data_IF_318346028334
#
_entry.id   IF_318346028334
#
_cell.length_a   1.000
_cell.length_b   1.000
_cell.length_c   1.000
_cell.angle_alpha   90.00
_cell.angle_beta   90.00
_cell.angle_gamma   90.00
#
_symmetry.space_group_name_H-M   'P 1'
#
loop_
_entity.id
_entity.type
_entity.pdbx_description
1 polymer ?
#
# COMPACT_ATOMS: atom_id res chain seq x y z
N UNK A 1 3.45 25.12 -24.63
CA UNK A 1 3.72 23.57 -23.68
C UNK A 1 2.65 23.21 -22.60
N UNK A 2 2.34 23.94 -21.57
CA UNK A 2 1.29 23.51 -20.72
C UNK A 2 -0.02 23.77 -21.11
N UNK A 3 -0.39 25.24 -22.56
CA UNK A 3 -1.44 24.55 -22.63
C UNK A 3 -2.27 24.05 -23.58
N UNK A 4 -1.43 23.21 -24.07
CA UNK A 4 -1.19 22.16 -25.00
C UNK A 4 -1.00 20.89 -24.25
N UNK A 5 -0.38 20.62 -22.91
CA UNK A 5 -0.62 19.83 -21.81
C UNK A 5 -2.13 19.59 -21.39
N UNK A 6 -2.44 21.24 -21.10
CA UNK A 6 -4.12 21.21 -20.60
C UNK A 6 -5.06 20.99 -21.26
N UNK A 7 -5.02 21.48 -22.69
CA UNK A 7 -5.85 20.84 -23.91
C UNK A 7 -6.18 19.37 -23.65
N UNK A 8 -4.71 18.65 -24.12
CA UNK A 8 -4.90 16.89 -23.71
C UNK A 8 -5.37 16.24 -22.67
N UNK A 9 -5.38 17.21 -21.72
CA UNK A 9 -5.84 16.78 -20.58
C UNK A 9 -7.17 17.20 -20.44
N UNK A 10 -7.58 18.34 -20.66
CA UNK A 10 -9.23 18.31 -20.90
C UNK A 10 -9.74 17.78 -21.85
N UNK A 11 -9.11 17.34 -22.92
CA UNK A 11 -9.81 16.65 -24.19
C UNK A 11 -9.75 14.96 -23.27
N UNK A 12 -8.72 14.32 -22.58
CA UNK A 12 -9.05 13.50 -21.92
C UNK A 12 -9.85 13.18 -20.75
N UNK A 13 -10.21 14.03 -19.90
CA UNK A 13 -11.19 14.55 -18.88
C UNK A 13 -12.54 14.37 -19.15
N UNK A 14 -12.50 15.66 -20.60
CA UNK A 14 -13.91 15.69 -21.39
C UNK A 14 -14.33 14.83 -21.93
N UNK A 15 -13.47 13.58 -22.75
CA UNK A 15 -13.73 12.58 -23.46
C UNK A 15 -13.61 11.34 -22.29
N UNK A 16 -13.28 11.13 -21.30
CA UNK A 16 -14.14 10.73 -19.77
C UNK A 16 -15.60 11.02 -19.01
N UNK A 17 -15.60 12.14 -19.23
CA UNK A 17 -16.69 12.71 -18.78
C UNK A 17 -17.96 12.73 -19.71
N UNK A 18 -17.73 12.50 -21.21
CA UNK A 18 -18.60 12.64 -22.74
C UNK A 18 -18.50 10.73 -22.68
N UNK A 19 -17.94 9.99 -22.44
CA UNK A 19 -17.82 8.57 -22.85
C UNK A 19 -18.58 7.98 -21.52
N UNK A 20 -18.53 8.63 -20.08
CA UNK A 20 -19.58 8.34 -18.85
C UNK A 20 -20.93 9.04 -18.91
N UNK A 21 -20.97 10.15 -20.18
CA UNK A 21 -22.41 10.52 -20.29
C UNK A 21 -23.35 9.70 -21.76
N UNK A 22 -22.01 9.30 -22.47
CA UNK A 22 -22.78 8.31 -23.48
C UNK A 22 -23.15 7.16 -23.00
N UNK A 23 -22.31 6.71 -22.24
CA UNK A 23 -22.65 5.31 -21.49
C UNK A 23 -23.75 4.90 -20.86
N UNK A 24 -24.42 6.42 -19.95
CA UNK A 24 -25.14 6.64 -19.46
C UNK A 24 -26.49 6.71 -20.44
N UNK A 25 -26.49 7.44 -21.16
CA UNK A 25 -27.28 7.65 -22.78
C UNK A 25 -27.54 6.45 -23.55
N UNK A 26 -27.24 5.93 -23.70
CA UNK A 26 -26.73 4.78 -24.85
C UNK A 26 -27.60 3.35 -24.61
N UNK A 27 -27.67 2.83 -22.99
CA UNK A 27 -28.33 1.74 -22.94
C UNK A 27 -29.43 1.52 -22.95
N UNK A 28 -30.29 1.60 -24.03
CA UNK A 28 -32.11 1.52 -24.24
C UNK A 28 -32.08 -0.02 -24.24
N UNK A 29 -31.06 -1.18 -23.98
CA UNK A 29 -31.38 -2.53 -23.39
C UNK A 29 -31.23 -2.77 -22.02
N UNK A 30 -32.12 -2.34 -21.39
CA UNK A 30 -32.81 -2.67 -19.81
C UNK A 30 -32.90 -4.17 -19.75
N UNK A 31 -31.80 -5.30 -19.54
CA UNK A 31 -31.76 -5.91 -18.42
C UNK A 31 -32.73 -5.46 -17.64
N UNK A 32 -33.75 -6.03 -16.95
CA UNK A 32 -34.03 -5.33 -15.92
C UNK A 32 -33.56 -6.01 -14.25
N UNK A 33 -32.12 -5.59 -14.41
CA UNK A 33 -31.79 -5.50 -12.69
C UNK A 33 -32.75 -4.51 -11.96
N UNK A 34 -33.63 -5.08 -11.64
CA UNK A 34 -34.14 -4.10 -10.05
C UNK A 34 -33.52 -4.25 -9.35
N UNK A 35 -32.55 -2.67 -9.42
CA UNK A 35 -31.24 -2.75 -7.86
C UNK A 35 -32.39 -2.25 -7.38
N UNK A 36 -32.68 -3.60 -6.09
CA UNK A 36 -32.91 -3.44 -5.01
C UNK A 36 -32.12 -2.15 -4.37
N UNK A 37 -32.23 -1.24 -3.07
CA UNK A 37 -31.17 -0.94 -2.03
C UNK A 37 -30.72 -1.40 -1.35
N UNK A 38 -30.18 -2.86 -1.55
CA UNK A 38 -29.66 -3.87 -1.10
C UNK A 38 -28.23 -3.69 -1.14
N UNK A 39 -27.81 -3.05 -0.19
CA UNK A 39 -26.02 -2.90 0.51
C UNK A 39 -25.02 -2.92 -0.40
N UNK A 40 -24.52 -1.55 -0.24
CA UNK A 40 -23.06 -0.79 -0.99
C UNK A 40 -22.21 -2.13 -0.77
N UNK A 41 -22.20 -3.58 -0.45
CA UNK A 41 -21.67 -4.46 -0.29
C UNK A 41 -22.19 -5.58 -0.88
N UNK A 42 -21.97 -6.01 -2.17
CA UNK A 42 -21.84 -7.63 -2.46
C UNK A 42 -20.71 -8.01 -1.36
N UNK A 43 -20.95 -9.05 -0.78
CA UNK A 43 -20.14 -9.70 0.31
C UNK A 43 -18.62 -10.18 -0.95
N UNK A 44 -17.53 -9.79 -0.68
CA UNK A 44 -16.54 -10.34 -1.82
C UNK A 44 -16.83 -11.77 -2.09
N UNK A 45 -16.58 -12.06 -3.03
CA UNK A 45 -15.89 -13.16 -3.91
C UNK A 45 -15.19 -13.69 -2.81
N UNK A 46 -14.60 -14.49 -1.82
CA UNK A 46 -13.77 -14.49 -0.77
C UNK A 46 -12.43 -14.76 -1.52
N UNK A 47 -11.43 -13.69 -1.47
CA UNK A 47 -10.33 -13.88 -1.61
C UNK A 47 -9.74 -15.66 -2.08
N UNK A 48 -9.63 -16.34 -2.57
CA UNK A 48 -9.25 -17.43 -2.46
C UNK A 48 -7.52 -17.07 -2.00
N UNK A 49 -7.98 -17.43 -0.23
CA UNK A 49 -6.27 -17.30 -0.11
C UNK A 49 -5.31 -18.10 -0.32
N UNK A 50 -5.65 -19.07 -0.86
CA UNK A 50 -4.84 -20.28 -1.25
C UNK A 50 -5.30 -21.26 -0.16
N UNK A 51 -6.34 -21.01 0.86
CA UNK A 51 -6.12 -21.99 2.06
C UNK A 51 -4.91 -21.22 2.93
N UNK A 52 -4.53 -19.77 2.87
CA UNK A 52 -3.33 -19.43 3.81
C UNK A 52 -4.04 -19.22 5.26
N UNK A 53 -5.49 -19.00 5.37
CA UNK A 53 -5.97 -18.74 6.50
C UNK A 53 -6.38 -20.34 6.96
N UNK A 54 -5.61 -20.72 7.69
CA UNK A 54 -6.21 -21.96 8.35
C UNK A 54 -6.69 -21.98 9.31
N UNK A 55 -6.77 -23.16 10.33
CA UNK A 55 -7.66 -22.45 11.93
C UNK A 55 -6.56 -22.30 13.17
N UNK A 56 -5.39 -23.09 12.51
CA UNK A 56 -4.26 -22.45 12.61
C UNK A 56 -3.67 -21.25 13.13
N UNK A 57 -3.33 -21.01 11.56
CA UNK A 57 -2.92 -19.50 11.69
C UNK A 57 -3.88 -18.34 11.85
N UNK A 58 -5.00 -18.80 11.55
CA UNK A 58 -6.05 -17.78 12.30
C UNK A 58 -6.18 -17.80 14.18
N UNK A 59 -5.69 -18.63 14.82
CA UNK A 59 -5.57 -19.01 16.16
C UNK A 59 -3.96 -17.74 16.63
N UNK A 60 -3.22 -17.83 15.89
CA UNK A 60 -1.96 -17.17 15.93
C UNK A 60 -2.29 -15.44 15.48
N UNK A 61 -3.19 -15.05 14.20
CA UNK A 61 -3.43 -14.31 14.49
C UNK A 61 -4.34 -13.31 15.57
N UNK A 62 -5.47 -14.06 15.90
CA UNK A 62 -6.33 -13.57 17.01
C UNK A 62 -5.53 -13.46 18.26
N UNK A 63 -4.72 -14.31 18.60
CA UNK A 63 -4.26 -14.43 19.76
C UNK A 63 -3.06 -13.48 19.74
N UNK A 64 -2.58 -12.34 18.44
CA UNK A 64 -1.56 -11.66 18.34
C UNK A 64 -2.24 -10.44 18.58
N UNK A 65 -3.54 -10.50 17.53
CA UNK A 65 -4.58 -9.24 17.35
C UNK A 65 -4.71 -8.45 18.45
N UNK A 66 -4.85 -9.19 19.73
CA UNK A 66 -4.90 -8.70 21.12
C UNK A 66 -3.87 -7.84 22.13
N UNK A 67 -2.25 -8.70 21.51
CA UNK A 67 -1.42 -7.59 22.02
C UNK A 67 -1.49 -6.67 21.35
N UNK A 68 -1.69 -6.43 19.91
CA UNK A 68 -1.75 -5.33 19.04
C UNK A 68 -2.21 -4.18 19.77
N UNK A 69 -3.68 -4.50 19.64
CA UNK A 69 -4.72 -3.73 20.85
C UNK A 69 -3.95 -2.70 22.27
N UNK A 70 -3.83 -3.81 22.92
CA UNK A 70 -2.94 -3.61 24.46
C UNK A 70 -1.95 -2.90 24.17
N UNK A 71 -1.01 -3.12 23.42
CA UNK A 71 0.36 -2.27 23.33
C UNK A 71 1.13 -1.92 22.14
N UNK A 72 -0.58 -1.54 21.41
CA UNK A 72 -0.13 -0.93 19.95
C UNK A 72 0.71 -1.44 18.66
N UNK A 73 1.56 -2.17 19.16
CA UNK A 73 2.42 -3.72 18.49
C UNK A 73 2.87 -4.97 19.16
N UNK A 74 2.66 -5.70 17.98
CA UNK A 74 3.01 -7.45 18.67
C UNK A 74 4.10 -8.04 17.53
N UNK A 75 5.20 -8.17 17.32
CA UNK A 75 5.25 -9.35 16.41
C UNK A 75 4.76 -11.00 16.27
N UNK A 76 4.13 -11.01 15.08
CA UNK A 76 3.92 -12.26 14.79
C UNK A 76 4.36 -12.88 13.77
N UNK A 77 5.15 -13.85 13.47
CA UNK A 77 5.82 -15.03 12.78
C UNK A 77 4.88 -15.73 12.31
N UNK A 78 4.21 -16.34 11.32
CA UNK A 78 3.82 -17.38 10.65
C UNK A 78 5.05 -18.20 9.86
N UNK A 79 5.46 -19.07 10.33
CA UNK A 79 6.50 -19.94 9.82
C UNK A 79 6.42 -20.58 8.56
N UNK A 80 7.37 -20.56 7.61
CA UNK A 80 7.20 -21.40 6.45
C UNK A 80 6.34 -22.63 6.25
N UNK A 81 6.17 -23.56 7.73
CA UNK A 81 5.64 -24.81 7.46
C UNK A 81 4.30 -24.71 7.76
N UNK A 82 3.43 -23.57 8.39
CA UNK A 82 2.35 -23.59 8.19
C UNK A 82 1.19 -22.93 6.87
N UNK A 83 2.13 -22.73 5.63
CA UNK A 83 1.31 -22.52 4.72
C UNK A 83 1.81 -23.50 3.23
N UNK A 84 0.85 -23.81 2.13
CA UNK A 84 1.52 -24.05 1.52
C UNK A 84 3.12 -23.47 0.45
N UNK A 85 3.37 -24.45 -0.04
CA UNK A 85 4.43 -24.00 -0.96
C UNK A 85 4.35 -23.80 -2.43
N UNK A 86 5.20 -22.46 -2.88
CA UNK A 86 4.35 -22.30 -4.25
C UNK A 86 3.51 -21.01 -3.67
N UNK A 87 3.25 -20.90 -2.56
CA UNK A 87 1.93 -19.04 -1.88
C UNK A 87 2.92 -18.07 -2.73
N UNK A 88 4.23 -18.02 -2.31
CA UNK A 88 4.97 -17.15 -3.04
C UNK A 88 6.52 -17.67 -4.22
N UNK A 89 5.80 -17.02 -5.20
CA UNK A 89 6.83 -17.37 -6.52
C UNK A 89 7.10 -15.63 -6.53
N UNK A 90 8.89 -15.47 -7.33
CA UNK A 90 9.17 -14.63 -7.23
C UNK A 90 9.98 -14.83 -9.02
N UNK A 91 10.00 -13.65 -9.64
CA UNK A 91 10.89 -13.63 -10.85
C UNK A 91 12.23 -14.11 -10.58
N UNK A 92 12.85 -14.66 -12.14
CA UNK A 92 14.05 -15.53 -11.19
C UNK A 92 15.27 -14.30 -10.99
N UNK A 93 15.51 -12.99 -11.66
CA UNK A 93 16.08 -11.82 -11.38
C UNK A 93 15.98 -11.20 -9.71
N UNK A 94 14.61 -11.04 -9.48
CA UNK A 94 14.47 -10.31 -8.07
C UNK A 94 14.73 -11.84 -6.91
N UNK A 95 14.42 -13.38 -7.16
CA UNK A 95 15.02 -14.19 -6.47
C UNK A 95 16.49 -14.07 -6.55
N UNK A 96 17.01 -13.98 -7.34
CA UNK A 96 18.78 -13.62 -7.99
C UNK A 96 19.45 -12.98 -6.74
N UNK A 97 18.85 -11.63 -6.75
CA UNK A 97 19.09 -10.44 -6.04
C UNK A 97 19.01 -10.46 -4.69
N UNK A 98 17.76 -10.89 -4.28
CA UNK A 98 17.10 -11.44 -2.84
C UNK A 98 18.57 -13.05 -2.38
N UNK A 99 18.58 -13.72 -3.35
CA UNK A 99 19.91 -14.81 -3.04
C UNK A 99 21.39 -13.71 -2.44
N UNK A 100 21.69 -13.26 -3.24
CA UNK A 100 23.09 -12.48 -3.25
C UNK A 100 23.17 -11.54 -2.04
N UNK A 101 22.19 -11.38 -1.41
CA UNK A 101 21.91 -10.46 0.12
C UNK A 101 22.19 -11.57 0.74
N UNK A 102 21.36 -12.45 0.98
CA UNK A 102 21.40 -13.41 1.83
C UNK A 102 22.68 -14.60 1.73
N UNK A 103 23.27 -14.64 0.66
CA UNK A 103 24.34 -15.26 0.69
C UNK A 103 25.66 -14.58 1.47
N UNK A 104 25.31 -13.44 1.42
CA UNK A 104 26.51 -12.19 1.84
C UNK A 104 25.93 -12.01 2.99
N UNK A 105 25.09 -12.73 4.08
CA UNK A 105 24.74 -12.25 5.53
C UNK A 105 23.67 -11.20 5.51
N UNK A 106 23.49 -10.59 4.77
CA UNK A 106 22.14 -9.86 5.07
C UNK A 106 20.92 -10.46 4.86
N UNK A 107 19.80 -9.75 5.51
CA UNK A 107 18.47 -9.91 5.31
C UNK A 107 17.57 -9.59 3.91
N UNK A 108 16.69 -10.60 3.20
CA UNK A 108 15.97 -9.65 2.44
C UNK A 108 14.37 -10.26 2.28
N UNK A 109 13.74 -8.97 3.20
CA UNK A 109 12.52 -8.82 3.17
C UNK A 109 11.52 -7.98 2.40
N UNK A 110 10.94 -9.36 1.64
CA UNK A 110 9.90 -8.93 0.23
C UNK A 110 8.78 -8.49 1.50
N UNK A 111 8.28 -7.01 0.17
CA UNK A 111 8.08 -5.48 1.01
C UNK A 111 6.13 -6.13 0.94
N UNK A 112 5.46 -5.53 1.31
CA UNK A 112 4.06 -5.44 2.14
C UNK A 112 3.11 -5.88 0.73
N UNK A 113 3.10 -5.14 -0.17
CA UNK A 113 2.15 -4.62 -0.96
C UNK A 113 2.54 -6.38 -1.83
N UNK A 114 3.56 -7.52 -1.89
CA UNK A 114 4.01 -8.68 -2.65
C UNK A 114 3.03 -9.94 -1.92
N UNK A 115 3.48 -9.27 -0.47
CA UNK A 115 3.24 -10.19 0.36
C UNK A 115 1.37 -10.55 0.71
N UNK A 116 0.84 -8.87 0.83
CA UNK A 116 -0.63 -9.11 0.69
C UNK A 116 -1.11 -9.72 -0.56
N UNK A 117 -0.94 -9.67 -1.65
CA UNK A 117 -1.32 -10.08 -2.71
C UNK A 117 -1.08 -11.45 -2.87
N UNK A 118 0.05 -12.23 -2.38
CA UNK A 118 0.34 -13.25 -2.25
C UNK A 118 -0.46 -14.25 -1.46
N UNK A 119 -0.95 -13.50 -0.20
CA UNK A 119 -1.86 -13.95 0.88
C UNK A 119 -3.46 -14.02 0.33
N UNK A 120 -3.72 -13.37 -0.43
CA UNK A 120 -4.52 -13.07 -1.11
C UNK A 120 -5.08 -14.33 -2.62
N UNK A 121 -3.77 -14.89 -3.17
CA UNK A 121 -3.69 -15.44 -4.00
C UNK A 121 -3.46 -15.30 -5.26
N UNK A 122 -2.83 -13.72 -5.57
CA UNK A 122 -2.73 -13.05 -6.46
C UNK A 122 -1.67 -12.45 -6.72
N UNK A 123 -0.55 -13.36 -6.99
CA UNK A 123 1.01 -13.01 -6.83
C UNK A 123 1.18 -11.82 -7.42
N UNK A 124 1.87 -10.84 -7.11
CA UNK A 124 2.76 -9.48 -7.59
C UNK A 124 3.99 -9.95 -8.08
N UNK A 125 4.25 -9.70 -9.95
CA UNK A 125 5.08 -10.08 -10.42
C UNK A 125 6.40 -8.82 -10.41
N UNK A 126 5.95 -7.59 -9.95
CA UNK A 126 6.81 -6.42 -8.99
C UNK A 126 7.69 -6.28 -8.21
N UNK A 127 8.64 -7.22 -7.72
CA UNK A 127 9.27 -7.54 -6.16
C UNK A 127 10.24 -6.30 -5.40
N UNK A 128 9.35 -6.16 -4.96
CA UNK A 128 10.65 -4.99 -3.90
C UNK A 128 10.81 -5.41 -2.59
N UNK A 129 11.94 -5.82 -2.07
CA UNK A 129 12.50 -6.12 -0.69
C UNK A 129 13.01 -4.96 -0.25
N UNK A 130 12.84 -5.19 1.36
CA UNK A 130 13.60 -4.19 2.06
C UNK A 130 15.18 -5.04 2.69
N UNK A 131 16.21 -4.64 3.29
CA UNK A 131 17.14 -5.42 3.36
C UNK A 131 17.97 -4.63 4.63
N UNK A 132 18.34 -5.34 5.81
CA UNK A 132 19.55 -4.40 7.03
C UNK A 132 20.94 -3.94 6.52
N UNK A 133 20.96 -3.98 4.76
CA UNK A 133 22.37 -3.62 4.23
C UNK A 133 22.33 -2.22 4.18
N UNK A 134 23.08 -1.54 4.02
CA UNK A 134 23.09 -0.03 3.54
C UNK A 134 23.56 -0.12 2.17
N UNK A 135 22.84 1.60 1.38
CA UNK A 135 23.33 1.34 0.45
C UNK A 135 24.53 1.19 -0.92
N UNK A 136 25.21 1.09 0.09
CA UNK A 136 27.20 1.10 -0.45
C UNK A 136 27.02 -0.81 -0.31
N UNK A 137 26.73 -1.23 0.48
CA UNK A 137 26.81 -2.85 0.73
C UNK A 137 25.98 -3.31 0.09
N UNK A 138 24.61 -2.73 -0.97
CA UNK A 138 23.37 -3.62 -1.35
C UNK A 138 24.34 -3.11 -2.71
N UNK A 139 24.80 -2.01 -3.24
CA UNK A 139 25.46 -1.85 -4.48
C UNK A 139 26.20 -2.64 -4.80
N UNK A 140 26.95 -3.13 -3.75
CA UNK A 140 28.61 -3.98 -3.45
C UNK A 140 28.13 -5.10 -3.89
N UNK A 141 26.91 -5.83 -3.86
CA UNK A 141 26.69 -7.10 -2.97
C UNK A 141 25.97 -7.21 -4.41
N UNK A 142 24.50 -6.48 -5.11
CA UNK A 142 23.95 -7.22 -5.62
C UNK A 142 24.66 -6.53 -7.64
N UNK A 143 24.76 -7.60 -8.39
CA UNK A 143 25.26 -6.87 -9.49
C UNK A 143 24.41 -5.74 -10.23
N UNK A 144 25.11 -5.09 -11.16
CA UNK A 144 24.45 -4.04 -12.00
C UNK A 144 24.16 -3.34 -10.96
N UNK A 145 23.47 -2.75 -9.70
CA UNK A 145 22.79 -2.14 -8.97
C UNK A 145 23.31 -0.93 -9.11
N UNK A 146 22.67 0.21 -8.84
CA UNK A 146 23.24 1.28 -8.63
C UNK A 146 21.66 1.99 -7.36
N UNK A 147 22.68 2.94 -7.35
CA UNK A 147 21.89 3.99 -6.15
C UNK A 147 21.00 5.09 -6.99
N UNK A 148 19.78 5.34 -6.13
CA UNK A 148 18.84 6.60 -6.99
C UNK A 148 18.53 6.88 -5.25
N UNK A 149 18.69 8.64 -5.33
CA UNK A 149 17.83 9.37 -4.29
C UNK A 149 16.59 9.44 -4.59
N UNK A 150 15.91 8.56 -4.22
CA UNK A 150 13.93 8.95 -3.99
C UNK A 150 13.73 9.77 -3.68
N UNK A 151 13.47 10.75 -2.19
CA UNK A 151 13.44 11.79 -1.88
C UNK A 151 14.36 12.14 -0.56
N UNK A 152 14.25 13.79 -0.63
CA UNK A 152 15.67 14.21 0.34
C UNK A 152 16.89 13.39 0.83
N UNK A 153 16.78 12.34 1.53
CA UNK A 153 18.18 11.95 2.03
C UNK A 153 17.73 10.24 2.30
N UNK A 154 16.84 9.92 1.60
CA UNK A 154 16.14 9.20 1.53
C UNK A 154 16.67 8.16 0.21
N UNK A 155 17.59 7.30 0.07
CA UNK A 155 17.93 6.42 -1.26
C UNK A 155 17.67 4.94 -1.17
N UNK A 156 17.31 4.88 -2.63
CA UNK A 156 17.06 3.12 -2.62
C UNK A 156 18.09 2.61 -4.03
N UNK A 157 18.22 1.46 -4.22
CA UNK A 157 19.09 0.58 -4.84
C UNK A 157 18.01 0.24 -6.24
N UNK A 158 18.21 0.42 -7.00
CA UNK A 158 17.73 -0.49 -8.30
C UNK A 158 18.76 -1.69 -8.97
N UNK A 159 17.79 -3.02 -8.88
CA UNK A 159 18.72 -3.72 -9.53
C UNK A 159 18.53 -3.67 -11.34
N UNK A 160 19.17 -4.02 -12.09
CA UNK A 160 18.97 -3.86 -13.61
C UNK A 160 19.66 -5.41 -13.98
N UNK A 161 18.86 -5.71 -15.24
CA UNK A 161 18.69 -7.05 -15.76
C UNK A 161 18.41 -6.86 -17.28
N UNK A 162 18.67 -7.24 -18.12
CA UNK A 162 18.72 -7.49 -19.71
C UNK A 162 18.60 -5.77 -20.10
N UNK A 163 19.29 -4.45 -18.93
CA UNK A 163 18.75 -2.95 -19.39
C UNK A 163 17.75 -2.42 -19.05
N UNK A 164 16.48 -3.55 -18.24
CA UNK A 164 15.38 -2.80 -17.87
C UNK A 164 15.44 -3.02 -16.12
N UNK A 165 14.67 -2.44 -15.57
CA UNK A 165 14.97 -2.37 -14.18
C UNK A 165 13.83 -3.49 -13.63
N UNK A 166 14.44 -4.25 -12.55
CA UNK A 166 13.28 -4.95 -12.15
C UNK A 166 13.28 -5.65 -10.62
N UNK A 167 14.10 -4.65 -10.15
CA UNK A 167 14.05 -5.11 -8.53
C UNK A 167 14.39 -3.70 -7.78
N UNK A 168 13.44 -3.31 -7.14
CA UNK A 168 13.63 -2.04 -5.90
C UNK A 168 14.17 -2.76 -4.48
N UNK A 169 15.17 -2.42 -4.58
CA UNK A 169 15.93 -2.59 -3.08
C UNK A 169 16.20 -1.31 -1.76
N UNK A 170 15.56 -1.34 -1.44
CA UNK A 170 15.48 -0.30 -0.10
C UNK A 170 16.25 -1.19 1.53
N UNK A 171 17.35 -0.27 2.01
CA UNK A 171 17.79 -0.70 3.09
C UNK A 171 16.62 -0.51 4.41
N UNK A 172 16.59 -1.11 5.10
CA UNK A 172 15.73 -0.92 6.65
C UNK A 172 15.80 0.34 6.94
N UNK A 173 15.01 1.19 6.98
CA UNK A 173 14.51 2.93 7.43
C UNK A 173 13.46 3.08 8.70
N UNK A 174 14.15 4.00 9.45
CA UNK A 174 13.70 4.84 10.37
C UNK A 174 12.84 5.77 10.23
N UNK A 175 11.81 6.81 10.07
CA UNK A 175 11.45 7.29 9.48
C UNK A 175 11.22 8.74 10.55
N UNK A 176 11.90 8.53 12.06
CA UNK A 176 11.79 9.35 13.23
C UNK A 176 12.17 11.06 12.90
N UNK A 177 12.98 11.38 12.19
CA UNK A 177 13.34 12.57 12.21
C UNK A 177 12.10 13.51 11.57
N UNK A 178 11.14 12.90 10.30
CA UNK A 178 10.16 13.71 9.83
C UNK A 178 8.74 13.85 10.54
N UNK A 179 8.64 12.89 12.17
CA UNK A 179 7.65 12.48 12.40
C UNK A 179 7.65 13.62 13.88
N UNK A 180 9.39 14.11 14.32
CA UNK A 180 9.24 15.00 15.61
C UNK A 180 8.86 14.37 16.54
N UNK A 181 8.41 13.02 16.33
CA UNK A 181 7.96 12.55 18.32
C UNK A 181 6.28 12.95 18.35
N UNK A 182 5.71 13.18 17.43
CA UNK A 182 4.36 13.55 17.38
C UNK A 182 3.53 12.23 17.06
N UNK A 183 2.23 11.87 18.24
CA UNK A 183 1.48 10.83 17.99
C UNK A 183 2.19 9.22 17.86
N UNK A 184 2.27 8.79 19.69
CA UNK A 184 2.83 7.55 20.00
C UNK A 184 3.60 7.10 18.88
N UNK A 185 4.31 7.47 17.80
CA UNK A 185 5.43 7.03 17.12
C UNK A 185 6.61 6.75 18.21
N UNK A 186 7.31 5.27 18.54
CA UNK A 186 8.45 5.20 19.56
C UNK A 186 9.52 6.20 18.37
N UNK A 187 10.04 6.40 19.60
CA UNK A 187 11.63 7.31 19.30
C UNK A 187 12.66 6.64 18.99
N UNK A 188 13.34 7.10 17.89
CA UNK A 188 14.39 6.12 16.91
C UNK A 188 15.20 5.88 17.81
N UNK A 189 15.72 4.84 17.81
CA UNK A 189 17.36 4.61 18.44
C UNK A 189 18.54 4.86 17.57
N UNK A 190 18.50 5.54 16.23
CA UNK A 190 19.16 5.81 15.37
C UNK A 190 19.37 7.12 15.02
N UNK A 191 19.94 8.19 15.64
CA UNK A 191 19.89 9.54 15.33
C UNK A 191 20.53 10.31 14.34
N UNK A 192 21.91 9.01 13.95
CA UNK A 192 22.68 9.61 13.07
C UNK A 192 22.82 9.00 11.65
N UNK A 193 21.30 8.04 11.25
CA UNK A 193 21.14 7.18 10.19
C UNK A 193 19.67 6.99 9.93
N UNK A 194 19.26 7.80 8.95
CA UNK A 194 17.93 7.25 8.78
C UNK A 194 17.91 5.02 8.35
N UNK A 195 18.72 4.66 8.36
CA UNK A 195 19.03 3.03 8.02
C UNK A 195 19.30 2.62 9.43
N UNK A 196 18.44 1.32 9.26
CA UNK A 196 18.94 0.57 10.66
C UNK A 196 18.53 -1.04 10.69
N UNK A 197 19.05 -1.84 11.53
CA UNK A 197 18.66 -3.25 11.57
C UNK A 197 17.48 -3.52 12.12
N UNK A 198 16.44 -2.93 12.44
CA UNK A 198 15.17 -3.71 13.25
C UNK A 198 13.56 -3.03 12.37
N UNK A 199 13.76 -4.11 11.63
CA UNK A 199 12.21 -4.27 10.37
C UNK A 199 10.86 -3.65 11.35
N UNK A 200 10.87 -3.16 12.48
CA UNK A 200 9.59 -3.04 13.43
C UNK A 200 10.26 -1.14 13.22
N UNK A 201 11.12 -0.76 12.82
CA UNK A 201 11.20 0.83 12.15
C UNK A 201 10.93 0.77 11.09
N UNK A 202 10.74 0.23 9.85
CA UNK A 202 10.67 -0.05 8.68
C UNK A 202 9.36 0.06 8.63
N UNK A 203 8.61 -0.62 9.38
CA UNK A 203 6.68 -0.55 9.14
C UNK A 203 6.11 0.50 9.47
N UNK A 204 6.46 1.45 10.59
CA UNK A 204 6.23 2.64 10.54
C UNK A 204 6.29 3.65 9.66
N UNK A 205 6.95 3.59 8.50
CA UNK A 205 7.34 4.25 7.70
C UNK A 205 5.90 3.80 6.28
N UNK A 206 5.21 2.71 6.48
CA UNK A 206 4.36 2.00 5.58
C UNK A 206 2.55 3.01 5.94
N UNK A 207 1.71 2.68 5.20
CA UNK A 207 0.29 3.91 5.41
C UNK A 207 -0.34 2.88 6.29
N UNK A 208 -0.85 1.56 5.69
CA UNK A 208 -1.95 0.64 6.06
C UNK A 208 -1.33 -0.40 6.47
N UNK A 209 -1.91 -1.03 7.42
CA UNK A 209 -1.74 -2.40 8.15
C UNK A 209 -1.04 -3.63 7.17
N UNK A 210 -2.28 -3.95 6.29
CA UNK A 210 -2.18 -4.31 5.07
C UNK A 210 -0.85 -4.50 4.18
N UNK A 211 -0.12 -3.08 4.03
CA UNK A 211 1.15 -2.96 3.45
C UNK A 211 1.96 -3.21 4.41
N UNK A 212 2.29 -3.65 5.60
CA UNK A 212 3.06 -3.39 6.45
C UNK A 212 3.34 -5.02 6.86
N UNK A 213 3.24 -5.69 6.23
CA UNK A 213 3.82 -7.66 6.09
C UNK A 213 5.49 -7.47 5.48
N UNK A 214 5.72 -8.77 6.03
CA UNK A 214 6.98 -8.75 5.50
C UNK A 214 7.14 -10.59 4.96
N UNK A 215 7.71 -10.67 4.20
CA UNK A 215 8.02 -12.23 4.18
C UNK A 215 9.79 -12.28 3.93
N UNK A 216 10.25 -13.43 4.88
CA UNK A 216 12.08 -13.20 5.06
C UNK A 216 12.03 -14.29 4.03
N UNK A 217 13.17 -13.68 2.59
CA UNK A 217 13.41 -14.49 1.77
C UNK A 217 14.25 -15.83 2.63
N UNK A 218 14.99 -15.68 3.32
CA UNK A 218 16.37 -16.35 3.91
C UNK A 218 15.12 -17.81 5.03
N UNK A 219 14.26 -17.52 5.21
CA UNK A 219 13.26 -18.41 6.29
C UNK A 219 12.07 -19.03 5.75
N UNK A 220 11.47 -17.94 4.79
CA UNK A 220 10.12 -18.28 4.52
C UNK A 220 9.21 -17.87 5.08
N UNK A 221 9.64 -17.38 6.33
CA UNK A 221 8.38 -16.80 7.16
C UNK A 221 8.16 -15.52 6.78
N UNK A 222 6.38 -15.14 7.56
CA UNK A 222 5.77 -14.00 6.86
C UNK A 222 5.65 -13.25 8.66
N UNK A 223 6.13 -12.11 8.78
CA UNK A 223 6.31 -11.40 10.17
C UNK A 223 4.88 -10.14 9.68
N UNK A 224 4.52 -9.80 10.54
CA UNK A 224 3.50 -8.85 10.90
C UNK A 224 3.52 -8.20 12.50
N UNK A 225 3.52 -6.78 12.60
CA UNK A 225 3.70 -6.07 13.78
C UNK A 225 2.79 -5.84 13.92
N UNK A 226 1.66 -5.36 12.85
CA UNK A 226 0.51 -4.30 13.03
C UNK A 226 -0.95 -4.75 13.42
N UNK A 227 -1.21 -6.26 13.17
CA UNK A 227 -2.55 -6.93 12.76
C UNK A 227 -2.54 -6.65 11.17
N UNK A 228 -1.86 -6.59 10.59
CA UNK A 228 -2.01 -6.34 9.50
C UNK A 228 -2.73 -7.94 8.55
N UNK A 229 -2.61 -9.10 8.93
CA UNK A 229 -3.00 -10.30 8.54
C UNK A 229 -4.75 -10.37 8.72
N UNK A 230 -5.00 -10.02 10.31
CA UNK A 230 -6.39 -9.87 10.79
C UNK A 230 -6.91 -8.97 10.00
N UNK A 231 -6.69 -7.66 9.94
CA UNK A 231 -7.18 -6.75 9.03
C UNK A 231 -7.18 -7.05 7.38
N UNK A 232 -6.28 -8.29 6.62
CA UNK A 232 -6.45 -8.40 5.17
C UNK A 232 -7.38 -10.02 5.39
N UNK A 233 -6.94 -10.47 6.27
CA UNK A 233 -8.64 -11.47 6.44
C UNK A 233 -10.25 -11.11 6.69
N UNK A 234 -10.11 -10.16 7.72
CA UNK A 234 -11.72 -9.48 8.08
C UNK A 234 -12.00 -8.50 6.92
N UNK A 235 -11.10 -8.08 5.69
CA UNK A 235 -11.47 -6.86 5.13
C UNK A 235 -11.67 -5.47 5.52
N UNK A 236 -10.23 -5.21 6.15
CA UNK A 236 -10.57 -3.84 7.16
C UNK A 236 -9.08 -2.78 6.33
N UNK A 237 -9.32 -1.50 6.31
CA UNK A 237 -8.81 -0.60 6.04
C UNK A 237 -7.89 -0.24 7.56
N UNK A 238 -6.73 -0.58 8.16
CA UNK A 238 -6.35 0.48 9.08
C UNK A 238 -4.74 0.92 8.61
N UNK A 239 -4.32 2.17 9.53
CA UNK A 239 -3.06 2.57 9.40
C UNK A 239 -2.30 1.72 9.97
N UNK A 240 -0.89 2.41 10.15
CA UNK A 240 -0.14 1.82 10.94
C UNK A 240 0.14 2.28 12.15
N UNK A 241 0.23 4.09 11.75
CA UNK A 241 0.36 4.93 13.22
C UNK A 241 -1.06 5.12 13.15
N UNK A 242 -1.81 5.90 14.19
CA UNK A 242 -2.58 6.78 14.58
C UNK A 242 -2.92 7.13 13.04
N UNK A 243 -4.67 7.39 12.46
CA UNK A 243 -5.09 7.68 11.51
C UNK A 243 -4.90 9.19 11.15
N UNK A 244 -4.42 9.93 12.49
CA UNK A 244 -4.58 11.61 12.55
C UNK A 244 -3.30 11.50 12.18
N UNK A 245 -2.13 11.13 12.77
CA UNK A 245 -0.94 11.52 12.33
C UNK A 245 -0.58 10.77 10.84
N UNK A 246 -1.09 9.71 10.25
CA UNK A 246 -0.93 9.66 9.00
C UNK A 246 -1.52 10.43 7.71
N UNK A 247 -2.42 11.04 8.20
CA UNK A 247 -2.68 12.14 7.54
C UNK A 247 -2.52 13.40 7.39
N UNK A 248 -1.88 13.86 8.88
CA UNK A 248 -1.47 15.01 8.89
C UNK A 248 0.22 14.87 7.98
N UNK A 249 0.96 13.97 7.86
CA UNK A 249 2.03 13.72 7.40
C UNK A 249 2.02 13.57 6.18
N UNK A 250 1.20 12.77 5.29
CA UNK A 250 0.65 12.65 3.74
C UNK A 250 -0.72 13.00 4.05
N UNK A 251 -1.72 13.84 3.52
CA UNK A 251 -2.87 13.56 3.23
C UNK A 251 -3.34 12.93 2.18
N UNK A 252 -2.11 12.29 1.00
CA UNK A 252 -2.77 11.55 0.26
C UNK A 252 -2.83 10.09 0.47
N UNK A 253 -2.90 9.66 1.75
CA UNK A 253 -2.99 8.36 2.34
C UNK A 253 -4.83 8.27 2.20
N UNK A 254 -5.46 9.19 2.00
CA UNK A 254 -6.92 9.62 2.17
C UNK A 254 -7.35 8.60 1.02
N UNK A 255 -6.42 9.13 -0.19
CA UNK A 255 -7.06 8.65 -1.54
C UNK A 255 -6.40 7.21 -1.92
N UNK A 256 -5.18 7.11 -1.34
CA UNK A 256 -4.37 5.73 -1.57
C UNK A 256 -5.31 4.33 -0.18
N UNK A 257 -6.11 5.18 0.61
CA UNK A 257 -6.55 3.98 1.61
C UNK A 257 -8.37 4.03 1.19
N UNK A 258 -8.70 4.81 0.25
CA UNK A 258 -10.26 4.73 -0.28
C UNK A 258 -9.97 4.03 -1.41
N UNK A 259 -8.78 4.00 -2.51
CA UNK A 259 -8.25 3.39 -3.35
C UNK A 259 -8.28 1.84 -3.13
N UNK A 260 -7.78 1.64 -2.47
CA UNK A 260 -7.51 -0.05 -1.86
C UNK A 260 -8.64 -0.90 -1.04
N UNK A 261 -9.37 0.44 0.22
CA UNK A 261 -11.07 -0.05 0.11
C UNK A 261 -11.72 -0.38 -1.12
N UNK A 262 -11.86 0.16 -2.36
CA UNK A 262 -12.35 0.16 -3.50
C UNK A 262 -11.94 -1.29 -4.26
N UNK A 263 -10.44 -1.47 -4.43
CA UNK A 263 -9.76 -2.27 -5.42
C UNK A 263 -9.87 -3.88 -4.65
N UNK A 264 -9.99 -3.52 -2.73
CA UNK A 264 -9.44 -5.58 -2.07
C UNK A 264 -11.21 -5.30 -1.38
N UNK A 265 -12.20 -4.31 -2.00
CA UNK A 265 -13.57 -4.68 -1.40
C UNK A 265 -13.51 -4.56 -0.01
N UNK A 266 -12.35 -3.48 1.00
CA UNK A 266 -12.48 -3.66 2.09
C UNK A 266 -13.58 -2.48 2.65
N UNK A 267 -13.63 -2.70 4.04
CA UNK A 267 -14.70 -1.49 4.79
C UNK A 267 -12.75 -0.37 5.48
N UNK A 268 -13.83 0.87 5.58
CA UNK A 268 -12.63 1.34 6.40
C UNK A 268 -12.88 1.20 7.96
N UNK A 269 -11.92 1.34 9.07
CA UNK A 269 -11.63 0.90 9.94
C UNK A 269 -12.11 2.15 10.89
N UNK A 270 -13.03 2.44 12.20
CA UNK A 270 -13.51 2.99 12.64
C UNK A 270 -12.48 4.49 12.81
N UNK A 271 -11.75 4.31 13.57
CA UNK A 271 -10.29 4.98 13.66
C UNK A 271 -10.22 5.63 12.24
N UNK A 272 -10.37 5.19 10.95
CA UNK A 272 -9.79 5.51 9.73
C UNK A 272 -10.31 5.99 8.97
N UNK A 273 -12.43 6.01 9.70
CA UNK A 273 -13.29 6.52 8.76
C UNK A 273 -13.68 7.80 9.51
N UNK A 274 -13.09 8.31 11.05
CA UNK A 274 -13.13 9.38 11.71
C UNK A 274 -12.42 9.94 11.19
N UNK A 275 -10.92 9.75 10.93
CA UNK A 275 -9.94 10.45 10.51
C UNK A 275 -10.01 11.15 9.06
N UNK A 276 -10.49 10.43 8.33
CA UNK A 276 -11.03 10.80 7.05
C UNK A 276 -12.13 12.05 6.86
N UNK A 277 -13.13 12.08 7.90
CA UNK A 277 -14.02 12.78 8.13
C UNK A 277 -13.71 14.17 8.75
N UNK A 278 -12.45 14.02 9.68
CA UNK A 278 -11.92 15.01 10.18
C UNK A 278 -10.89 15.85 9.60
N UNK A 279 -10.40 15.31 8.76
CA UNK A 279 -9.25 15.53 8.14
C UNK A 279 -9.12 15.35 6.52
N UNK A 280 -10.13 15.70 5.93
CA UNK A 280 -10.70 15.62 4.62
C UNK A 280 -10.27 16.77 4.04
N UNK A 281 -10.24 18.10 4.33
CA UNK A 281 -9.85 19.16 3.72
C UNK A 281 -8.42 19.38 3.48
N UNK A 282 -7.40 18.51 4.32
CA UNK A 282 -6.13 18.61 3.89
C UNK A 282 -6.11 18.21 2.80
N UNK A 283 -6.89 17.75 2.04
CA UNK A 283 -6.35 17.25 0.16
C UNK A 283 -6.40 18.12 0.04
N UNK A 284 -6.97 19.98 0.07
CA UNK A 284 -6.65 21.53 -0.38
C UNK A 284 -5.31 21.44 -0.66
N UNK A 285 -4.72 21.59 0.18
CA UNK A 285 -3.00 22.02 0.78
C UNK A 285 -2.27 21.09 -0.12
N UNK A 286 -2.68 19.55 -1.09
CA UNK A 286 -1.88 18.92 -2.18
C UNK A 286 -2.00 19.81 -3.00
N UNK A 287 -0.43 19.87 -3.92
CA UNK A 287 0.00 20.04 -5.43
C UNK A 287 -1.33 19.28 -6.00
N UNK A 288 -1.85 19.97 -7.36
CA UNK A 288 -2.55 19.43 -7.56
C UNK A 288 -2.10 18.31 -8.76
N UNK A 289 -0.95 18.04 -9.38
CA UNK A 289 -0.46 16.71 -10.28
C UNK A 289 -0.73 15.92 -9.48
N UNK A 290 0.22 15.91 -7.84
CA UNK A 290 0.31 14.32 -7.30
C UNK A 290 -1.11 13.86 -7.02
N UNK A 291 -1.95 14.82 -7.24
CA UNK A 291 -3.46 14.47 -6.23
C UNK A 291 -4.07 13.81 -7.85
N UNK A 292 -3.87 14.48 -8.66
CA UNK A 292 -4.59 13.79 -10.19
C UNK A 292 -3.59 12.62 -10.03
N UNK A 293 -2.29 12.39 -10.28
CA UNK A 293 -1.84 10.83 -10.04
C UNK A 293 -2.53 9.87 -9.05
N UNK A 294 -2.49 10.55 -7.85
CA UNK A 294 -3.38 9.07 -7.15
C UNK A 294 -4.58 9.00 -7.17
N UNK A 295 -5.38 10.10 -7.46
CA UNK A 295 -6.64 9.43 -8.17
C UNK A 295 -7.05 8.96 -9.73
N UNK A 296 -6.00 9.01 -10.12
CA UNK A 296 -6.53 8.86 -11.15
C UNK A 296 -5.80 6.40 -11.92
N UNK A 297 -4.91 6.29 -10.34
CA UNK A 297 -4.57 5.35 -10.34
C UNK A 297 -5.16 4.30 -9.74
N UNK A 298 -7.09 4.98 -8.96
CA UNK A 298 -8.01 4.57 -8.54
C UNK A 298 -9.41 4.47 -9.75
N UNK A 299 -9.04 5.00 -10.91
CA UNK A 299 -9.80 4.56 -11.71
C UNK A 299 -9.48 3.60 -13.04
N UNK A 300 -8.57 3.48 -12.87
CA UNK A 300 -7.44 2.11 -14.10
C UNK A 300 -7.91 0.90 -12.83
N UNK A 301 -8.67 0.33 -13.57
CA UNK A 301 -9.14 -0.91 -12.80
C UNK A 301 -10.92 -1.26 -12.86
N UNK A 302 -11.33 -2.42 -12.56
CA UNK A 302 -12.84 -3.13 -12.24
C UNK A 302 -13.09 -2.70 -11.15
N UNK A 303 -12.89 -1.71 -10.13
CA UNK A 303 -13.49 -1.12 -8.99
C UNK A 303 -13.67 0.08 -9.08
N UNK A 304 -13.24 1.10 -10.65
CA UNK A 304 -13.45 2.26 -10.98
C UNK A 304 -14.92 3.00 -10.14
N UNK A 305 -16.23 2.16 -10.19
CA UNK A 305 -17.41 2.79 -10.01
C UNK A 305 -17.36 2.26 -7.91
N UNK A 306 -17.17 1.66 -7.29
CA UNK A 306 -16.83 1.55 -5.84
C UNK A 306 -15.67 2.32 -5.58
N UNK A 307 -14.52 2.83 -6.22
CA UNK A 307 -13.68 4.14 -5.73
C UNK A 307 -14.80 5.62 -5.79
N UNK A 308 -15.50 5.68 -7.47
CA UNK A 308 -16.24 6.34 -7.43
C UNK A 308 -17.21 7.21 -6.05
N UNK A 309 -17.72 5.60 -5.74
CA UNK A 309 -18.75 5.52 -4.56
C UNK A 309 -18.24 5.86 -2.66
N UNK A 310 -16.86 5.85 -3.04
CA UNK A 310 -16.38 6.09 -1.91
C UNK A 310 -15.85 7.73 -1.60
N UNK A 311 -15.33 7.85 -2.76
CA UNK A 311 -14.91 9.37 -3.06
C UNK A 311 -16.21 10.19 -2.54
N UNK A 312 -17.27 9.63 -3.27
CA UNK A 312 -18.65 10.96 -2.95
C UNK A 312 -19.05 10.85 -1.82
N UNK A 313 -19.06 9.42 -0.92
CA UNK A 313 -19.38 9.05 0.56
C UNK A 313 -18.60 9.96 1.35
N UNK A 314 -17.32 10.25 0.98
CA UNK A 314 -16.46 11.17 1.96
C UNK A 314 -15.92 12.59 1.47
N UNK A 315 -16.76 13.10 0.31
CA UNK A 315 -16.63 14.04 0.11
C UNK A 315 -15.61 14.78 -0.75
N UNK A 316 -14.65 13.85 -1.39
CA UNK A 316 -13.50 14.40 -1.83
C UNK A 316 -13.29 15.02 -3.15
N UNK A 317 -14.64 14.85 -3.57
CA UNK A 317 -14.92 15.35 -5.24
C UNK A 317 -15.34 17.10 -4.32
N UNK A 318 -16.29 17.04 -3.48
CA UNK A 318 -16.57 18.34 -3.25
C UNK A 318 -15.01 19.16 -3.34
N UNK A 319 -14.12 18.88 -2.32
CA UNK A 319 -12.82 19.66 -2.05
C UNK A 319 -12.15 19.86 -3.42
N UNK A 320 -11.61 18.25 -4.03
CA UNK A 320 -11.12 18.34 -5.39
C UNK A 320 -11.53 19.31 -6.07
N UNK A 321 -12.60 18.95 -6.81
CA UNK A 321 -13.37 20.08 -8.25
C UNK A 321 -13.06 21.21 -7.63
N UNK A 322 -13.78 21.88 -6.86
CA UNK A 322 -13.68 23.46 -6.21
C UNK A 322 -12.03 23.85 -6.24
N UNK A 323 -10.92 22.68 -5.92
CA UNK A 323 -9.79 23.66 -5.68
C UNK A 323 -9.30 23.49 -7.02
N UNK A 324 -9.81 22.61 -8.36
CA UNK A 324 -8.76 22.54 -9.63
C UNK A 324 -9.55 23.42 -9.88
N UNK A 325 -11.34 24.00 -10.22
CA UNK A 325 -11.99 24.94 -10.87
C UNK A 325 -11.39 26.44 -10.08
N UNK A 326 -11.10 26.46 -8.72
CA UNK A 326 -10.52 27.61 -8.12
C UNK A 326 -8.84 27.99 -8.87
N UNK A 327 -8.24 27.43 -9.12
CA UNK A 327 -6.93 26.87 -9.71
C UNK A 327 -6.70 27.24 -11.01
N UNK A 328 -8.04 26.65 -11.40
CA UNK A 328 -8.44 27.09 -13.38
C UNK A 328 -8.17 28.82 -13.59
#
# INVERSE_FOLDING_TARGET
>A
MVDLLMKALNYRIGIWLMTFSLFLSTSTTFVSCTFEDNAIDPKPEEPTSQGFFTDEINKLIDENYEKVKANGYAKLVIPKSLYKEGLFTFPVNAASDMKCMVDAGYKAYVNGGTVRDGVMGTPSHDIDFSTNASIDQIVATVPNAKSFNAFKNIWVVKAYHDGDIETDIAPIFSIFEEYGGKGNVPLTKYPDSPYCDDLLEDTYSRDFTINALYYDYGTGDIIDYHGGLHDLRDGIMNTVVTADVKIALDARAILRGLRFAAKYQFRVGEELDKAYKDHIDALKELDTYNSIYNMESGFNGGFALRYFKLLEQYKVTDYYLTSLTDRL
#
